data_IF_120554796004
#
_entry.id   IF_120554796004
#
_cell.length_a   1.000
_cell.length_b   1.000
_cell.length_c   1.000
_cell.angle_alpha   90.00
_cell.angle_beta   90.00
_cell.angle_gamma   90.00
#
_symmetry.space_group_name_H-M   'P 1'
#
loop_
_entity.id
_entity.type
_entity.pdbx_description
1 polymer ?
#
# COMPACT_ATOMS: atom_id res chain seq x y z
N UNK A 1 8.67 26.63 -7.03
CA UNK A 1 7.74 25.88 -6.08
C UNK A 1 8.87 24.71 -6.20
N UNK A 2 8.93 24.61 -4.79
CA UNK A 2 9.79 22.65 -4.39
C UNK A 2 8.38 21.83 -4.60
N UNK A 3 8.55 20.45 -5.71
CA UNK A 3 7.68 20.02 -5.83
C UNK A 3 7.54 18.68 -4.71
N UNK A 4 8.64 18.71 -3.81
CA UNK A 4 9.27 18.42 -2.60
C UNK A 4 7.71 19.02 -1.22
N UNK A 5 7.68 19.93 -1.35
CA UNK A 5 6.63 20.35 -0.52
C UNK A 5 4.92 20.16 -0.74
N UNK A 6 4.85 20.30 -2.15
CA UNK A 6 3.71 19.99 -3.02
C UNK A 6 3.26 18.17 -2.58
N UNK A 7 3.88 17.54 -2.87
CA UNK A 7 4.04 15.97 -1.99
C UNK A 7 4.08 16.05 -0.80
N UNK A 8 4.44 16.88 0.23
CA UNK A 8 4.24 16.99 1.61
C UNK A 8 2.98 17.16 1.95
N UNK A 9 2.71 18.45 1.34
CA UNK A 9 1.40 18.73 1.63
C UNK A 9 -0.19 17.53 1.21
N UNK A 10 0.37 16.95 -0.59
CA UNK A 10 -0.48 16.49 -0.46
C UNK A 10 -0.80 15.06 0.67
N UNK A 11 0.27 14.23 0.87
CA UNK A 11 0.43 13.33 1.60
C UNK A 11 -0.47 13.73 3.23
N UNK A 12 -0.01 14.86 3.61
CA UNK A 12 -0.41 14.97 4.73
C UNK A 12 -2.34 15.37 4.92
N UNK A 13 -2.70 16.15 3.56
CA UNK A 13 -4.31 16.01 3.47
C UNK A 13 -4.79 14.65 3.44
N UNK A 14 -4.11 13.96 2.78
CA UNK A 14 -4.17 12.00 2.40
C UNK A 14 -4.66 11.70 3.94
N UNK A 15 -3.15 11.95 4.78
CA UNK A 15 -3.56 10.89 6.15
C UNK A 15 -4.39 12.04 7.19
N UNK A 16 -4.78 13.06 6.98
CA UNK A 16 -5.96 14.04 7.68
C UNK A 16 -7.03 13.31 7.63
N UNK A 17 -7.17 13.05 6.14
CA UNK A 17 -8.41 12.36 5.69
C UNK A 17 -8.73 11.22 6.46
N UNK A 18 -8.04 10.24 6.54
CA UNK A 18 -7.76 9.13 6.44
C UNK A 18 -8.26 9.05 8.31
N UNK A 19 -7.65 9.39 9.07
CA UNK A 19 -7.50 10.45 10.62
C UNK A 19 -9.09 10.40 11.07
N UNK A 20 -9.94 11.24 10.39
CA UNK A 20 -10.98 12.29 10.43
C UNK A 20 -12.14 11.54 9.70
N UNK A 21 -12.29 11.65 8.89
CA UNK A 21 -13.47 10.54 7.56
C UNK A 21 -13.01 8.75 7.42
N UNK A 22 -11.84 8.94 7.47
CA UNK A 22 -11.67 7.10 7.26
C UNK A 22 -11.70 6.98 6.07
N UNK A 23 -11.80 5.29 5.68
CA UNK A 23 -12.15 5.15 4.02
C UNK A 23 -12.70 3.73 4.85
N UNK A 24 -13.62 3.30 4.51
CA UNK A 24 -14.75 1.75 4.61
C UNK A 24 -14.75 1.35 2.87
N UNK A 25 -14.01 0.55 3.02
CA UNK A 25 -14.03 -0.43 1.58
C UNK A 25 -15.06 -1.70 2.00
N UNK A 26 -16.02 -1.82 1.28
CA UNK A 26 -17.04 -3.63 1.98
C UNK A 26 -15.85 -4.77 1.35
N UNK A 27 -15.40 -4.84 1.97
CA UNK A 27 -14.16 -5.86 2.05
C UNK A 27 -14.71 -7.25 1.77
N UNK A 28 -15.98 -7.35 1.99
CA UNK A 28 -17.06 -9.05 1.96
C UNK A 28 -17.42 -8.52 0.94
N UNK A 29 -17.67 -7.91 0.39
CA UNK A 29 -18.19 -7.64 -1.46
C UNK A 29 -17.04 -7.71 -2.29
N UNK A 30 -16.24 -7.19 -1.77
CA UNK A 30 -15.03 -7.58 -2.88
C UNK A 30 -13.70 -8.74 -2.55
N UNK A 31 -13.97 -9.46 -1.50
CA UNK A 31 -13.79 -10.67 -1.31
C UNK A 31 -14.55 -11.74 -2.07
N UNK A 32 -15.65 -11.71 -2.25
CA UNK A 32 -16.49 -12.02 -3.52
C UNK A 32 -16.44 -12.08 -4.61
N UNK A 33 -16.38 -10.87 -5.20
CA UNK A 33 -16.18 -10.78 -6.77
C UNK A 33 -14.78 -10.96 -6.96
N UNK A 34 -13.56 -10.49 -6.53
CA UNK A 34 -11.92 -11.13 -6.49
C UNK A 34 -11.80 -12.28 -5.54
N UNK A 35 -12.00 -13.37 -5.30
CA UNK A 35 -11.63 -14.33 -4.64
C UNK A 35 -10.00 -14.64 -4.75
N UNK A 36 -9.19 -14.80 -3.92
CA UNK A 36 -7.95 -14.51 -3.55
C UNK A 36 -6.99 -13.19 -4.09
N UNK A 37 -7.63 -12.14 -4.47
CA UNK A 37 -7.03 -11.14 -4.70
C UNK A 37 -6.71 -10.14 -3.84
N UNK A 38 -7.48 -10.38 -2.49
CA UNK A 38 -7.99 -9.51 -1.19
C UNK A 38 -6.51 -10.79 -0.42
N UNK A 39 -5.42 -10.62 -0.25
CA UNK A 39 -4.30 -11.10 0.84
C UNK A 39 -4.63 -10.25 1.65
N UNK A 40 -4.19 -10.46 2.91
CA UNK A 40 -4.11 -10.04 4.26
C UNK A 40 -2.47 -9.29 4.34
N UNK A 41 -2.54 -8.33 4.59
CA UNK A 41 -1.23 -7.49 4.79
C UNK A 41 -0.07 -8.25 4.99
N UNK A 42 -0.03 -9.15 6.07
CA UNK A 42 0.54 -10.22 6.76
C UNK A 42 0.69 -11.29 5.30
N UNK A 43 0.28 -11.99 4.29
CA UNK A 43 0.27 -12.45 3.89
C UNK A 43 0.87 -11.97 2.33
N UNK A 44 1.05 -10.24 2.15
CA UNK A 44 1.30 -9.37 1.21
C UNK A 44 2.63 -9.85 1.33
N UNK A 45 2.95 -9.35 2.45
CA UNK A 45 4.70 -8.88 3.02
C UNK A 45 5.16 -10.22 3.14
N UNK A 46 4.52 -11.55 3.24
CA UNK A 46 5.23 -12.86 2.72
C UNK A 46 5.56 -13.39 1.73
N UNK A 47 4.58 -13.04 0.82
CA UNK A 47 4.33 -13.29 -0.71
C UNK A 47 5.28 -12.13 -1.30
N UNK A 48 5.83 -10.84 -1.05
CA UNK A 48 6.73 -10.06 -1.53
C UNK A 48 8.19 -10.18 -1.23
N UNK A 49 8.47 -11.37 -0.14
CA UNK A 49 9.66 -11.50 1.08
C UNK A 49 10.00 -9.66 1.47
N UNK A 50 8.81 -9.02 1.94
CA UNK A 50 9.00 -7.36 1.64
C UNK A 50 10.14 -7.44 2.91
N UNK A 51 10.85 -6.31 2.71
CA UNK A 51 12.59 -5.66 3.46
C UNK A 51 13.34 -6.68 2.97
N UNK A 52 13.51 -8.08 2.41
CA UNK A 52 14.53 -8.86 2.28
C UNK A 52 15.70 -7.91 1.54
N UNK A 53 16.91 -7.68 2.07
CA UNK A 53 17.77 -6.84 1.64
C UNK A 53 18.77 -7.74 0.56
N UNK A 54 18.43 -9.02 0.13
CA UNK A 54 18.98 -9.56 -0.95
C UNK A 54 18.21 -9.72 -2.08
N UNK A 55 16.96 -9.23 -1.91
CA UNK A 55 15.64 -8.93 -2.77
C UNK A 55 15.59 -7.41 -3.15
N UNK A 56 16.94 -6.84 -4.20
CA UNK A 56 17.23 -5.25 -4.62
C UNK A 56 16.61 -5.38 -5.69
N UNK A 57 16.30 -4.61 -6.99
CA UNK A 57 16.33 -4.39 -8.27
C UNK A 57 17.63 -4.61 -8.83
N UNK A 58 18.85 -4.83 -7.98
CA UNK A 58 19.70 -5.25 -8.88
C UNK A 58 20.67 -6.88 -8.69
N UNK A 59 19.54 -7.56 -8.01
CA UNK A 59 19.33 -8.61 -7.58
C UNK A 59 18.69 -9.42 -8.33
N UNK A 60 17.54 -8.81 -9.12
CA UNK A 60 16.63 -9.31 -9.71
C UNK A 60 16.35 -9.33 -11.21
N UNK A 61 17.30 -8.50 -11.25
CA UNK A 61 18.12 -8.87 -12.72
C UNK A 61 18.66 -8.78 -13.41
N UNK A 62 19.56 -10.48 -12.97
CA UNK A 62 20.46 -11.45 -13.36
C UNK A 62 20.10 -12.83 -13.73
#
# INVERSE_FOLDING_TARGET
MDISIIFAKELYNIIQFYRNEGYQADVNYLRAEFPGLLTTFDQFLQETDWGNPESNYETMNN
#
